data_IF_372464059152
#
_entry.id   IF_372464059152
#
_cell.length_a   1.000
_cell.length_b   1.000
_cell.length_c   1.000
_cell.angle_alpha   90.00
_cell.angle_beta   90.00
_cell.angle_gamma   90.00
#
_symmetry.space_group_name_H-M   'P 1'
#
loop_
_entity.id
_entity.type
_entity.pdbx_description
1 polymer ?
#
# COMPACT_ATOMS: atom_id res chain seq x y z
N UNK A 1 -29.53 -15.24 -0.40
CA UNK A 1 -28.97 -14.36 -1.18
C UNK A 1 -28.84 -14.48 -2.50
N UNK A 2 -29.62 -13.92 -3.14
CA UNK A 2 -29.31 -14.01 -4.61
C UNK A 2 -27.76 -13.57 -5.25
N UNK A 3 -27.36 -14.41 -5.99
CA UNK A 3 -26.02 -14.51 -6.86
C UNK A 3 -26.07 -13.53 -8.24
N UNK A 4 -26.03 -12.36 -8.44
CA UNK A 4 -25.61 -11.68 -9.58
C UNK A 4 -24.51 -11.74 -10.86
N UNK A 5 -25.00 -11.28 -11.76
CA UNK A 5 -23.38 -10.93 -12.47
C UNK A 5 -22.79 -9.58 -11.82
N UNK A 6 -21.91 -8.98 -12.45
CA UNK A 6 -20.88 -7.92 -12.36
C UNK A 6 -21.91 -7.65 -13.54
N UNK A 7 -22.15 -5.76 -13.53
CA UNK A 7 -21.79 -5.32 -14.33
C UNK A 7 -21.26 -5.30 -15.97
N UNK A 8 -21.98 -5.16 -17.43
CA UNK A 8 -20.97 -5.46 -18.24
C UNK A 8 -20.21 -4.40 -18.41
N UNK A 9 -18.97 -4.59 -19.00
CA UNK A 9 -18.59 -5.60 -19.70
C UNK A 9 -17.86 -6.29 -19.00
N UNK A 10 -17.79 -6.37 -17.75
CA UNK A 10 -16.79 -7.26 -16.27
C UNK A 10 -17.54 -8.32 -16.83
N UNK A 11 -17.05 -9.64 -16.68
CA UNK A 11 -17.29 -10.90 -16.24
C UNK A 11 -17.10 -11.24 -14.47
N UNK A 12 -18.09 -11.62 -13.78
CA UNK A 12 -17.99 -11.49 -12.54
C UNK A 12 -19.22 -12.27 -12.05
N UNK A 13 -19.23 -12.11 -10.40
CA UNK A 13 -20.55 -12.15 -9.67
C UNK A 13 -20.35 -11.47 -8.26
N UNK A 14 -21.56 -10.79 -8.16
CA UNK A 14 -22.03 -10.35 -6.91
C UNK A 14 -22.90 -10.68 -6.61
N UNK A 15 -23.06 -10.00 -5.06
CA UNK A 15 -24.38 -10.12 -3.78
C UNK A 15 -24.49 -9.13 -3.58
N UNK A 16 -26.34 -8.67 -3.17
CA UNK A 16 -26.47 -7.55 -3.04
C UNK A 16 -25.65 -7.06 -1.52
N UNK A 17 -25.27 -5.66 -1.47
CA UNK A 17 -24.64 -5.24 -0.39
C UNK A 17 -25.55 -5.42 1.12
N UNK A 18 -26.81 -5.08 0.74
CA UNK A 18 -27.81 -5.29 2.02
C UNK A 18 -27.44 -6.67 2.44
N UNK A 19 -28.10 -8.00 1.50
CA UNK A 19 -27.68 -8.98 2.03
C UNK A 19 -26.61 -9.48 3.23
N UNK A 20 -26.16 -9.02 2.60
CA UNK A 20 -24.66 -9.38 3.32
C UNK A 20 -24.64 -9.05 4.52
N UNK A 21 -24.66 -7.48 4.41
CA UNK A 21 -24.69 -6.78 5.61
C UNK A 21 -26.00 -7.58 6.88
N UNK A 22 -27.11 -7.77 6.06
CA UNK A 22 -27.88 -8.40 7.51
C UNK A 22 -27.39 -9.92 7.83
N UNK A 23 -26.87 -10.72 6.87
CA UNK A 23 -26.23 -11.42 7.85
C UNK A 23 -24.99 -11.46 8.59
N UNK A 24 -24.51 -10.55 8.51
CA UNK A 24 -23.32 -9.56 9.76
C UNK A 24 -24.24 -9.74 10.56
N UNK A 25 -25.41 -8.80 10.57
CA UNK A 25 -25.46 -8.18 11.77
C UNK A 25 -26.26 -9.52 12.80
N UNK A 26 -27.25 -10.15 11.62
CA UNK A 26 -27.67 -11.64 12.46
C UNK A 26 -26.55 -12.79 13.31
N UNK A 27 -25.49 -12.54 12.39
CA UNK A 27 -23.83 -13.27 13.18
C UNK A 27 -23.65 -12.67 14.68
N UNK A 28 -23.48 -11.37 14.44
CA UNK A 28 -23.23 -10.25 15.48
C UNK A 28 -24.80 -10.46 16.90
N UNK A 29 -25.86 -10.56 16.22
CA UNK A 29 -26.54 -11.24 17.30
C UNK A 29 -26.41 -12.44 17.91
N UNK A 30 -26.01 -13.60 17.31
CA UNK A 30 -25.72 -14.90 17.92
C UNK A 30 -24.38 -14.99 18.71
N UNK A 31 -23.71 -13.74 18.76
CA UNK A 31 -22.56 -13.56 19.72
C UNK A 31 -22.95 -12.77 20.52
N UNK A 32 -24.48 -12.18 21.12
CA UNK A 32 -24.82 -11.62 22.19
C UNK A 32 -24.40 -10.20 21.78
N UNK A 33 -23.76 -9.13 20.61
CA UNK A 33 -23.18 -7.59 19.91
C UNK A 33 -24.67 -7.10 20.08
N UNK A 34 -24.64 -5.89 20.92
CA UNK A 34 -25.92 -5.21 20.62
C UNK A 34 -25.85 -3.81 20.33
N UNK A 35 -24.64 -3.23 19.28
CA UNK A 35 -24.81 -2.02 18.53
C UNK A 35 -25.54 -2.14 17.24
N UNK A 36 -26.48 -0.79 17.74
CA UNK A 36 -27.47 -0.06 16.78
C UNK A 36 -26.50 0.71 15.64
N UNK A 37 -25.24 1.20 15.75
CA UNK A 37 -24.26 1.26 14.89
C UNK A 37 -23.18 0.69 14.20
N UNK A 38 -23.42 -0.37 12.79
CA UNK A 38 -22.58 -0.80 12.67
C UNK A 38 -21.68 -0.09 11.51
N UNK A 39 -20.23 -0.85 11.81
CA UNK A 39 -19.02 0.06 11.39
C UNK A 39 -18.96 -1.21 10.10
N UNK A 40 -18.39 -1.18 8.90
CA UNK A 40 -17.75 -2.11 7.76
C UNK A 40 -16.75 -1.10 7.24
N UNK A 41 -15.54 -2.14 7.06
CA UNK A 41 -14.24 -2.14 6.28
C UNK A 41 -14.59 -2.86 4.82
N UNK A 42 -14.61 -2.08 3.89
CA UNK A 42 -14.37 -2.12 2.52
C UNK A 42 -13.05 -2.13 2.35
N UNK A 43 -12.93 -3.69 1.90
CA UNK A 43 -11.10 -4.57 1.10
C UNK A 43 -11.45 -4.69 -0.48
N UNK A 44 -10.34 -4.00 -1.13
CA UNK A 44 -10.20 -4.11 -2.87
C UNK A 44 -9.13 -4.90 -2.49
N UNK A 45 -8.75 -6.17 -3.02
CA UNK A 45 -7.88 -6.82 -2.95
C UNK A 45 -7.76 -7.02 -4.39
N UNK A 46 -6.59 -6.75 -5.63
CA UNK A 46 -6.84 -7.17 -6.93
C UNK A 46 -5.47 -7.97 -6.94
N UNK A 47 -5.77 -9.59 -7.17
CA UNK A 47 -4.51 -10.67 -7.73
C UNK A 47 -4.86 -11.54 -8.59
N UNK A 48 -3.80 -11.99 -9.72
CA UNK A 48 -4.01 -12.82 -10.34
C UNK A 48 -4.80 -14.19 -9.77
N UNK A 49 -5.65 -14.85 -10.32
CA UNK A 49 -5.97 -16.21 -9.99
C UNK A 49 -5.80 -17.48 -11.25
N UNK A 50 -5.08 -18.34 -10.65
CA UNK A 50 -5.04 -19.63 -11.85
C UNK A 50 -4.63 -18.69 -13.44
N UNK A 51 -3.71 -17.35 -13.58
CA UNK A 51 -3.74 -17.15 -14.55
C UNK A 51 -4.49 -15.99 -15.30
N UNK A 52 -5.28 -15.97 -14.40
CA UNK A 52 -6.46 -14.70 -14.91
C UNK A 52 -6.53 -13.50 -13.63
N UNK A 53 -6.53 -12.17 -14.02
CA UNK A 53 -6.62 -11.25 -13.37
C UNK A 53 -8.41 -11.24 -12.54
N UNK A 54 -8.26 -11.04 -11.17
CA UNK A 54 -9.55 -10.78 -10.54
C UNK A 54 -9.44 -9.90 -9.55
N UNK A 55 -10.23 -9.38 -9.30
CA UNK A 55 -10.75 -8.01 -8.43
C UNK A 55 -11.79 -8.60 -7.37
N UNK A 56 -11.28 -8.80 -5.99
CA UNK A 56 -11.93 -9.33 -5.08
C UNK A 56 -12.23 -7.93 -3.93
N UNK A 57 -13.84 -7.95 -4.47
CA UNK A 57 -14.20 -6.93 -3.25
C UNK A 57 -15.06 -7.43 -2.01
N UNK A 58 -14.50 -7.43 -0.85
CA UNK A 58 -15.32 -7.54 0.25
C UNK A 58 -15.34 -6.47 1.24
N UNK A 59 -16.26 -6.82 2.50
CA UNK A 59 -16.65 -6.08 3.78
C UNK A 59 -16.61 -7.21 4.97
N UNK A 60 -15.77 -6.29 5.72
CA UNK A 60 -15.32 -7.04 7.02
C UNK A 60 -16.02 -6.05 8.26
N UNK A 61 -16.33 -6.60 9.06
CA UNK A 61 -16.78 -5.91 10.42
C UNK A 61 -15.75 -5.63 11.33
N UNK A 62 -15.94 -4.30 11.48
CA UNK A 62 -14.65 -3.65 12.47
C UNK A 62 -15.16 -4.67 13.70
N UNK A 63 -16.07 -3.90 14.42
CA UNK A 63 -16.14 -3.77 15.80
C UNK A 63 -16.98 -5.29 16.33
N UNK A 64 -15.63 -6.43 15.26
CA UNK A 64 -16.50 -7.64 15.65
C UNK A 64 -15.18 -8.42 16.87
N UNK A 65 -16.56 -9.20 17.57
CA UNK A 65 -15.61 -10.15 18.74
C UNK A 65 -14.96 -11.39 18.05
N UNK A 66 -14.98 -11.74 17.13
CA UNK A 66 -15.23 -13.61 16.81
C UNK A 66 -14.00 -13.78 15.76
N UNK A 67 -13.74 -13.17 15.01
CA UNK A 67 -12.98 -13.23 14.28
C UNK A 67 -11.95 -12.01 14.04
N UNK A 68 -10.66 -11.68 14.59
CA UNK A 68 -9.56 -10.50 13.79
C UNK A 68 -9.72 -9.80 12.58
N UNK A 69 -10.07 -8.96 12.28
CA UNK A 69 -10.31 -7.92 11.77
C UNK A 69 -9.40 -8.19 9.94
N UNK A 70 -8.49 -8.96 10.06
CA UNK A 70 -7.08 -9.44 9.17
C UNK A 70 -7.37 -10.71 9.20
N UNK A 71 -8.22 -11.89 9.42
CA UNK A 71 -8.64 -13.31 9.41
C UNK A 71 -9.28 -13.30 8.11
N UNK A 72 -8.71 -14.02 7.13
CA UNK A 72 -9.93 -14.25 6.18
C UNK A 72 -11.26 -14.81 6.34
N UNK A 73 -11.18 -15.75 7.62
CA UNK A 73 -12.58 -15.68 8.08
C UNK A 73 -13.58 -14.20 8.54
N UNK A 74 -13.31 -13.65 8.19
CA UNK A 74 -13.61 -12.50 8.14
C UNK A 74 -14.29 -11.35 7.34
N UNK A 75 -13.97 -12.06 6.27
CA UNK A 75 -14.22 -11.23 5.27
C UNK A 75 -15.48 -12.09 4.65
N UNK A 76 -16.42 -11.12 4.39
CA UNK A 76 -17.75 -11.42 3.70
C UNK A 76 -17.50 -10.96 2.01
N UNK A 77 -17.16 -11.86 0.93
CA UNK A 77 -17.20 -11.64 -0.18
C UNK A 77 -18.61 -10.82 -0.99
N UNK A 78 -17.74 -9.27 -1.47
CA UNK A 78 -19.11 -8.65 -2.07
C UNK A 78 -19.28 -8.98 -3.63
N UNK A 79 -18.05 -9.11 -4.45
CA UNK A 79 -18.02 -9.37 -5.50
C UNK A 79 -16.46 -9.72 -5.68
N UNK A 80 -16.38 -11.03 -6.88
CA UNK A 80 -15.66 -11.08 -7.42
C UNK A 80 -15.67 -10.78 -9.19
N UNK A 81 -14.83 -10.11 -9.66
CA UNK A 81 -14.53 -9.47 -10.89
C UNK A 81 -13.19 -9.95 -11.76
N UNK A 82 -14.13 -10.69 -12.72
CA UNK A 82 -12.65 -11.28 -13.81
C UNK A 82 -11.93 -10.42 -14.56
N UNK A 83 -10.96 -9.28 -13.82
CA UNK A 83 -10.69 -8.49 -14.58
C UNK A 83 -9.50 -7.63 -13.76
N UNK A 84 -8.66 -6.71 -14.61
CA UNK A 84 -7.28 -6.57 -14.61
C UNK A 84 -7.78 -5.25 -12.97
N UNK A 85 -7.04 -5.19 -12.03
CA UNK A 85 -7.20 -3.99 -11.22
C UNK A 85 -6.34 -3.23 -11.52
N UNK A 86 -7.03 -2.09 -12.58
CA UNK A 86 -7.06 -1.00 -13.60
C UNK A 86 -8.04 0.16 -13.26
N UNK A 87 -8.05 1.51 -13.23
CA UNK A 87 -8.95 2.05 -13.28
C UNK A 87 -10.56 2.12 -13.81
N UNK A 88 -10.34 1.92 -15.20
CA UNK A 88 -11.28 1.89 -16.00
C UNK A 88 -12.35 0.41 -15.60
N UNK A 89 -11.85 -0.46 -15.20
CA UNK A 89 -12.16 -1.99 -14.91
C UNK A 89 -13.07 -1.60 -13.09
N UNK A 90 -11.90 -0.81 -12.58
CA UNK A 90 -12.49 -0.43 -11.39
C UNK A 90 -14.04 0.64 -11.39
N UNK A 91 -13.87 1.15 -12.14
CA UNK A 91 -14.83 1.82 -12.21
C UNK A 91 -16.34 1.86 -12.68
N UNK A 92 -16.21 0.92 -13.51
CA UNK A 92 -17.35 -0.08 -13.39
C UNK A 92 -17.67 -0.71 -12.74
N UNK A 93 -16.57 -1.91 -11.74
CA UNK A 93 -17.09 -2.77 -10.67
C UNK A 93 -17.98 -1.80 -9.72
N UNK A 94 -17.38 -0.53 -9.20
CA UNK A 94 -17.63 -0.10 -8.09
C UNK A 94 -18.77 0.86 -8.23
N UNK A 95 -19.29 0.89 -9.61
CA UNK A 95 -20.81 1.41 -9.69
C UNK A 95 -22.38 1.57 -9.07
N UNK A 96 -22.28 -0.28 -8.97
CA UNK A 96 -23.16 -0.71 -8.19
C UNK A 96 -22.91 -0.63 -6.51
N UNK A 97 -21.62 -0.89 -6.36
CA UNK A 97 -21.16 -0.84 -4.73
C UNK A 97 -21.83 0.56 -3.89
N UNK A 98 -20.89 1.49 -4.90
CA UNK A 98 -21.55 3.11 -3.81
C UNK A 98 -22.87 3.30 -4.41
N UNK A 99 -23.67 3.24 -5.54
CA UNK A 99 -25.35 3.22 -5.00
C UNK A 99 -25.52 2.37 -3.79
N UNK A 100 -25.42 1.19 -3.55
CA UNK A 100 -26.18 0.05 -3.08
C UNK A 100 -25.50 0.87 -1.12
N UNK A 101 -24.43 1.32 -1.25
CA UNK A 101 -23.76 1.67 -0.57
C UNK A 101 -24.35 3.31 0.13
N UNK A 102 -24.70 4.07 -0.89
CA UNK A 102 -25.73 5.13 -0.46
C UNK A 102 -26.94 4.66 0.01
N UNK A 103 -27.60 4.19 -0.17
CA UNK A 103 -28.79 3.17 -0.01
C UNK A 103 -28.49 3.27 1.79
N UNK A 104 -27.94 2.51 2.03
CA UNK A 104 -27.51 1.55 3.43
C UNK A 104 -27.23 3.33 4.25
N UNK A 105 -26.21 4.05 3.57
CA UNK A 105 -25.71 5.23 4.35
C UNK A 105 -26.97 6.26 4.99
N UNK A 106 -27.88 6.20 4.25
CA UNK A 106 -28.88 7.71 3.87
C UNK A 106 -30.67 6.97 4.80
N UNK A 107 -30.44 5.50 4.57
CA UNK A 107 -31.66 5.03 5.37
C UNK A 107 -31.61 4.06 6.20
N UNK A 108 -30.00 3.50 6.72
CA UNK A 108 -30.33 2.73 7.47
C UNK A 108 -30.68 1.30 6.87
N UNK A 109 -30.96 0.27 7.84
CA UNK A 109 -31.63 -1.03 7.67
C UNK A 109 -31.78 -1.56 8.79
N UNK A 110 -33.21 -2.37 8.58
CA UNK A 110 -34.02 -2.79 9.34
C UNK A 110 -33.82 -4.64 9.42
N UNK A 111 -33.36 -4.81 10.26
CA UNK A 111 -33.32 -6.67 10.83
C UNK A 111 -33.77 -6.80 12.03
N UNK A 112 -34.53 -7.55 11.69
CA UNK A 112 -35.60 -8.30 13.04
C UNK A 112 -36.20 -7.47 13.72
N UNK A 113 -36.92 -6.45 13.31
CA UNK A 113 -37.25 -5.37 13.95
C UNK A 113 -36.92 -4.07 14.48
N UNK A 114 -35.22 -4.10 14.44
CA UNK A 114 -34.06 -3.44 15.32
C UNK A 114 -33.81 -2.81 13.87
N UNK A 115 -34.12 -1.08 13.73
CA UNK A 115 -33.24 -0.28 13.05
C UNK A 115 -31.38 -0.05 13.51
N UNK A 116 -30.93 -0.23 12.41
CA UNK A 116 -28.99 -0.10 12.07
C UNK A 116 -28.97 0.93 11.34
N UNK A 117 -27.79 1.70 11.81
CA UNK A 117 -27.41 2.62 11.40
C UNK A 117 -25.84 1.89 10.67
N UNK A 118 -25.50 2.44 9.22
CA UNK A 118 -24.56 1.43 8.53
C UNK A 118 -23.24 2.88 8.36
N UNK A 119 -22.05 2.84 8.95
CA UNK A 119 -21.03 3.50 8.52
C UNK A 119 -19.75 2.29 7.50
N UNK A 120 -18.90 3.17 6.73
CA UNK A 120 -18.27 2.35 5.60
C UNK A 120 -16.65 3.66 6.24
N UNK A 121 -15.71 2.21 6.20
CA UNK A 121 -14.50 2.74 6.26
C UNK A 121 -13.82 2.06 4.90
N UNK A 122 -12.33 2.46 4.68
CA UNK A 122 -12.45 2.18 3.52
C UNK A 122 -10.68 1.25 3.54
N UNK A 123 -10.36 0.30 3.38
CA UNK A 123 -8.88 -0.16 3.73
C UNK A 123 -8.57 -0.49 2.24
N UNK A 124 -7.50 -0.07 2.15
CA UNK A 124 -6.44 -0.35 0.69
C UNK A 124 -5.12 -0.25 0.26
N UNK A 125 -4.47 -1.16 -0.31
CA UNK A 125 -3.22 -1.04 -0.66
C UNK A 125 -2.62 0.63 -1.22
N UNK A 126 -1.44 0.83 -1.13
CA UNK A 126 -1.37 2.21 -1.55
C UNK A 126 -1.34 2.16 -2.91
N UNK A 127 -1.39 1.18 -4.11
CA UNK A 127 -1.43 1.01 -5.28
C UNK A 127 -2.58 1.35 -5.49
N UNK A 128 -3.77 0.55 -4.83
CA UNK A 128 -5.21 0.55 -5.22
C UNK A 128 -5.89 2.45 -4.78
N UNK A 129 -5.16 2.77 -3.98
CA UNK A 129 -5.62 3.98 -3.30
C UNK A 129 -5.27 5.25 -4.77
N UNK A 130 -3.97 5.00 -5.11
CA UNK A 130 -3.78 6.34 -6.21
C UNK A 130 -4.92 5.49 -7.33
N UNK A 131 -4.91 4.46 -7.88
CA UNK A 131 -5.69 4.12 -8.43
C UNK A 131 -6.61 4.90 -8.71
N UNK A 132 -7.82 4.52 -7.55
CA UNK A 132 -8.67 5.23 -7.11
C UNK A 132 -9.02 6.79 -6.56
N UNK A 133 -7.65 7.37 -7.13
CA UNK A 133 -7.43 8.83 -6.90
C UNK A 133 -7.64 9.20 -8.21
N UNK A 134 -8.50 10.01 -9.01
CA UNK A 134 -8.75 11.00 -10.15
C UNK A 134 -8.57 12.37 -9.77
N UNK A 135 -8.01 12.82 -11.06
CA UNK A 135 -8.29 14.69 -10.27
C UNK A 135 -9.59 14.91 -11.53
N UNK A 136 -10.20 16.08 -10.49
CA UNK A 136 -11.86 16.56 -10.70
C UNK A 136 -11.86 16.76 -12.48
N UNK A 137 -10.64 17.55 -12.91
CA UNK A 137 -10.82 18.02 -14.67
C UNK A 137 -9.42 17.33 -15.49
N UNK A 138 -9.17 16.11 -15.00
CA UNK A 138 -8.47 15.02 -15.91
C UNK A 138 -8.54 13.51 -15.45
N UNK A 139 -9.73 12.73 -16.22
CA UNK A 139 -9.66 11.76 -16.06
C UNK A 139 -8.89 10.91 -16.51
N UNK A 140 -7.20 11.33 -16.85
CA UNK A 140 -6.24 10.61 -17.67
C UNK A 140 -4.72 10.67 -16.83
N UNK A 141 -5.33 11.55 -15.63
CA UNK A 141 -4.26 11.70 -14.56
C UNK A 141 -3.82 10.75 -14.07
N UNK A 142 -2.63 10.73 -13.61
CA UNK A 142 -2.55 9.32 -12.97
C UNK A 142 -1.45 9.83 -11.84
N UNK A 143 -1.73 9.42 -10.97
CA UNK A 143 -1.31 9.55 -9.50
C UNK A 143 -0.03 8.34 -9.44
N UNK A 144 1.25 9.08 -8.66
CA UNK A 144 2.21 8.39 -8.60
C UNK A 144 3.22 7.27 -9.81
N UNK A 145 2.94 7.78 -10.74
CA UNK A 145 3.04 6.82 -12.07
C UNK A 145 4.99 7.26 -12.23
N UNK A 146 5.36 6.68 -13.16
CA UNK A 146 6.54 6.18 -13.04
C UNK A 146 7.52 7.12 -14.15
N UNK A 147 8.30 7.82 -13.68
CA UNK A 147 9.09 9.08 -14.22
C UNK A 147 9.48 10.36 -13.86
N UNK A 148 10.10 11.27 -13.96
CA UNK A 148 10.32 12.91 -13.75
C UNK A 148 9.14 13.85 -13.88
N UNK A 149 9.00 14.61 -13.11
CA UNK A 149 7.68 15.49 -13.57
C UNK A 149 6.67 14.97 -13.25
N UNK A 150 6.25 13.71 -12.61
CA UNK A 150 5.39 12.83 -12.03
C UNK A 150 4.97 13.41 -10.62
N UNK A 151 3.35 14.24 -10.65
CA UNK A 151 2.96 14.45 -8.66
C UNK A 151 2.47 12.84 -8.15
N UNK A 152 2.89 12.77 -7.35
CA UNK A 152 2.67 11.34 -6.31
C UNK A 152 2.30 11.34 -5.19
N UNK A 153 2.15 12.50 -4.19
CA UNK A 153 1.56 12.11 -3.00
C UNK A 153 0.02 12.51 -3.04
N UNK A 154 -0.94 11.98 -2.47
CA UNK A 154 -2.05 12.34 -2.57
C UNK A 154 -2.49 13.37 -1.43
N UNK A 155 -1.89 13.86 -0.48
CA UNK A 155 -2.03 14.95 0.33
C UNK A 155 -1.49 15.84 0.45
N UNK A 156 -0.56 16.22 -0.90
CA UNK A 156 0.38 17.37 -1.14
C UNK A 156 0.53 17.44 -3.12
N UNK A 157 0.93 18.66 -3.47
CA UNK A 157 0.91 18.65 -4.69
C UNK A 157 2.52 18.21 -5.12
N UNK A 158 3.26 17.21 -4.48
CA UNK A 158 5.08 17.22 -4.88
C UNK A 158 4.90 16.73 -5.83
N UNK A 159 6.10 17.04 -6.40
CA UNK A 159 6.34 16.31 -7.50
C UNK A 159 7.86 15.84 -7.76
N UNK A 160 7.74 14.43 -8.43
CA UNK A 160 9.19 14.00 -8.38
C UNK A 160 10.25 14.14 -9.43
N UNK A 161 11.68 14.76 -9.05
CA UNK A 161 12.28 15.27 -10.12
C UNK A 161 12.17 16.55 -10.70
N UNK A 162 11.88 17.76 -9.29
CA UNK A 162 11.52 18.82 -10.02
C UNK A 162 12.53 19.70 -10.34
N UNK A 163 12.74 19.83 -11.23
CA UNK A 163 13.72 21.30 -12.18
C UNK A 163 13.61 22.12 -11.82
N UNK A 164 13.29 22.42 -10.74
CA UNK A 164 12.75 23.71 -10.26
C UNK A 164 14.39 24.39 -9.55
N UNK A 165 15.02 22.83 -8.71
CA UNK A 165 16.22 23.21 -7.43
C UNK A 165 16.92 22.31 -8.45
N UNK A 166 18.58 22.30 -8.30
CA UNK A 166 19.35 21.04 -8.82
C UNK A 166 19.53 20.20 -7.42
N UNK A 167 18.82 19.28 -8.16
CA UNK A 167 18.91 18.21 -6.93
C UNK A 167 18.71 17.12 -8.15
N UNK A 168 19.79 15.89 -7.24
CA UNK A 168 19.99 14.88 -7.85
C UNK A 168 19.08 14.00 -8.27
N UNK A 169 19.18 13.35 -9.24
CA UNK A 169 17.65 12.34 -9.60
C UNK A 169 17.49 11.45 -8.52
N UNK A 170 18.63 11.15 -7.57
CA UNK A 170 18.07 10.41 -6.08
C UNK A 170 17.39 11.06 -5.03
N UNK A 171 17.55 12.23 -5.12
CA UNK A 171 17.39 13.11 -3.84
C UNK A 171 15.96 13.66 -3.85
N UNK A 172 14.96 13.89 -2.88
CA UNK A 172 14.24 14.53 -2.86
C UNK A 172 14.46 16.10 -2.81
N UNK A 173 14.18 17.34 -3.48
CA UNK A 173 13.85 18.67 -3.49
C UNK A 173 13.18 19.06 -2.18
N UNK A 174 14.01 19.43 -1.65
CA UNK A 174 13.50 19.97 -0.20
C UNK A 174 13.37 21.17 -0.04
N UNK A 175 13.62 21.62 -0.83
CA UNK A 175 12.57 23.12 -0.77
C UNK A 175 11.18 23.31 -1.16
N UNK A 176 11.27 22.48 -2.73
CA UNK A 176 10.49 22.02 -2.89
C UNK A 176 9.01 21.38 -2.30
N UNK A 177 9.80 20.26 -1.18
CA UNK A 177 9.20 19.28 -0.93
C UNK A 177 8.64 20.64 0.53
N UNK A 178 9.64 21.43 1.44
CA UNK A 178 9.09 22.61 2.22
C UNK A 178 8.13 23.37 1.43
N UNK A 179 7.89 23.76 0.64
CA UNK A 179 6.94 24.72 0.28
C UNK A 179 5.61 24.07 -0.61
N UNK A 180 6.11 22.96 -0.96
CA UNK A 180 4.75 22.04 -1.17
C UNK A 180 3.91 21.35 0.24
N UNK A 181 5.10 20.60 1.16
CA UNK A 181 4.82 20.17 2.53
C UNK A 181 4.01 21.44 3.37
N UNK A 182 2.95 22.37 2.66
CA UNK A 182 2.28 23.39 3.72
C UNK A 182 1.60 22.36 4.28
N UNK A 183 2.31 21.45 5.63
CA UNK A 183 2.00 20.55 6.67
C UNK A 183 0.92 21.39 7.58
N UNK A 184 0.69 23.11 7.45
CA UNK A 184 0.05 23.93 7.81
C UNK A 184 -1.42 23.87 7.70
N UNK A 185 -1.63 23.49 6.08
CA UNK A 185 -2.65 23.41 5.58
C UNK A 185 -3.70 22.17 5.32
N UNK A 186 -3.37 21.34 6.05
CA UNK A 186 -3.80 19.56 6.01
C UNK A 186 -5.22 19.65 6.27
N UNK A 187 -5.88 20.24 5.69
CA UNK A 187 -7.60 19.75 5.20
C UNK A 187 -7.73 17.93 4.86
N UNK A 188 -6.70 17.57 4.50
CA UNK A 188 -7.25 16.09 4.33
C UNK A 188 -6.23 15.69 2.88
N UNK A 189 -7.11 14.79 2.06
CA UNK A 189 -6.19 14.19 0.65
C UNK A 189 -6.41 16.25 -0.20
N UNK A 190 -6.17 16.17 -1.06
CA UNK A 190 -5.99 17.20 -1.94
C UNK A 190 -7.40 17.41 -2.59
N UNK A 191 -8.13 18.81 -2.85
CA UNK A 191 -9.25 18.98 -3.35
C UNK A 191 -9.17 19.09 -4.77
N UNK A 192 -8.66 18.94 -5.31
CA UNK A 192 -8.23 18.63 -6.76
C UNK A 192 -8.66 17.03 -7.28
N UNK A 193 -8.41 15.94 -6.21
CA UNK A 193 -8.79 14.87 -6.59
C UNK A 193 -10.34 14.32 -6.30
N UNK A 194 -10.54 13.04 -6.80
CA UNK A 194 -11.86 12.80 -6.72
C UNK A 194 -11.61 10.98 -5.90
N UNK A 195 -12.45 10.61 -4.69
CA UNK A 195 -12.33 9.27 -5.04
C UNK A 195 -13.40 8.33 -5.22
N UNK A 196 -12.97 7.57 -6.09
CA UNK A 196 -13.74 6.58 -6.97
C UNK A 196 -14.93 5.66 -6.18
N UNK A 197 -14.49 5.78 -4.87
CA UNK A 197 -15.43 4.34 -3.67
C UNK A 197 -16.24 5.30 -3.00
N UNK A 198 -16.35 6.68 -3.33
CA UNK A 198 -17.51 7.81 -2.69
C UNK A 198 -17.51 7.65 -1.54
N UNK A 199 -16.54 7.80 -0.76
CA UNK A 199 -15.94 7.92 0.95
C UNK A 199 -15.55 8.90 1.00
N UNK A 200 -15.89 9.25 2.29
CA UNK A 200 -15.33 10.58 2.72
C UNK A 200 -13.89 10.37 2.80
N UNK A 201 -13.13 11.37 2.80
CA UNK A 201 -11.05 11.21 3.44
C UNK A 201 -11.11 10.45 4.30
N UNK A 202 -11.66 10.94 5.46
CA UNK A 202 -11.75 10.52 6.67
C UNK A 202 -11.78 8.94 6.93
N UNK A 203 -12.62 8.49 5.70
CA UNK A 203 -12.92 6.67 6.16
C UNK A 203 -11.94 6.48 5.58
N UNK A 204 -10.61 6.50 4.66
CA UNK A 204 -9.62 5.92 4.35
C UNK A 204 -8.93 5.72 5.00
N UNK A 205 -7.99 4.47 4.81
CA UNK A 205 -7.23 3.69 5.66
C UNK A 205 -6.19 2.87 4.60
N UNK A 206 -5.11 3.23 5.11
CA UNK A 206 -3.54 2.21 3.96
C UNK A 206 -3.93 0.93 5.29
N UNK A 207 -3.63 -0.17 3.81
CA UNK A 207 -3.28 -1.25 4.75
C UNK A 207 -1.77 -1.02 5.24
N UNK A 208 -1.92 -1.25 6.75
CA UNK A 208 -0.64 -1.57 7.37
C UNK A 208 0.48 -2.42 6.81
N UNK A 209 -0.11 -3.55 6.40
CA UNK A 209 0.69 -4.93 6.19
C UNK A 209 1.22 -4.24 4.95
N UNK A 210 0.67 -3.83 3.38
CA UNK A 210 1.40 -3.44 2.42
C UNK A 210 2.14 -2.24 2.84
N UNK A 211 2.11 -1.48 3.62
CA UNK A 211 3.23 -0.42 3.49
C UNK A 211 4.21 -0.95 4.50
N UNK A 212 4.38 -1.89 5.28
CA UNK A 212 5.39 -2.72 5.83
C UNK A 212 6.68 -2.94 4.82
N UNK A 213 5.59 -4.02 4.10
CA UNK A 213 6.30 -4.48 2.80
C UNK A 213 6.66 -4.04 1.93
N UNK A 214 6.17 -2.79 1.29
CA UNK A 214 6.99 -1.84 0.50
C UNK A 214 7.88 -1.39 0.86
N UNK A 215 7.90 -0.73 2.63
CA UNK A 215 9.11 -0.21 3.07
C UNK A 215 10.42 -0.56 3.09
N UNK A 216 9.89 -2.07 3.49
CA UNK A 216 11.20 -3.30 3.66
C UNK A 216 11.43 -3.84 2.34
N UNK A 217 10.77 -3.75 0.87
CA UNK A 217 11.31 -3.36 -0.34
C UNK A 217 11.65 -2.51 -0.56
N UNK A 218 11.89 -1.03 -0.42
CA UNK A 218 12.61 0.03 -0.70
C UNK A 218 13.70 0.10 -0.32
N UNK A 219 13.66 -0.39 1.34
CA UNK A 219 15.43 -0.54 2.16
C UNK A 219 15.99 -1.90 1.53
N UNK A 220 15.51 -2.57 1.25
CA UNK A 220 16.12 -3.58 0.86
C UNK A 220 16.86 -3.94 -0.70
N UNK A 221 15.97 -2.64 -1.40
CA UNK A 221 16.65 -1.91 -2.92
C UNK A 221 17.86 -1.13 -2.39
N UNK A 222 17.99 -0.38 -1.52
CA UNK A 222 19.15 0.33 -1.35
C UNK A 222 20.34 -0.60 -0.45
N UNK A 223 19.69 -1.45 0.27
CA UNK A 223 21.29 -2.30 0.54
C UNK A 223 21.80 -3.01 -0.68
N UNK A 224 20.76 -3.85 -1.38
CA UNK A 224 21.05 -4.04 -3.06
C UNK A 224 22.32 -2.96 -3.70
N UNK A 225 21.88 -1.92 -3.82
CA UNK A 225 22.58 -0.83 -4.16
C UNK A 225 23.83 -1.00 -3.68
N UNK A 226 24.14 -0.63 -2.30
CA UNK A 226 24.92 -0.72 -1.90
C UNK A 226 25.98 -2.27 -2.06
N UNK A 227 25.39 -3.46 -1.59
CA UNK A 227 25.79 -4.45 -1.50
C UNK A 227 26.63 -4.79 -3.04
N UNK A 228 26.28 -4.37 -4.16
CA UNK A 228 26.01 -4.22 -5.59
C UNK A 228 27.78 -3.22 -5.91
N UNK A 229 27.31 -2.25 -5.40
CA UNK A 229 29.03 -1.08 -5.56
C UNK A 229 29.71 -1.68 -4.78
N UNK A 230 29.70 -2.44 -3.98
CA UNK A 230 31.02 -3.00 -2.61
C UNK A 230 31.03 -4.77 -3.31
N UNK A 231 31.03 -5.29 -4.65
CA UNK A 231 30.87 -6.28 -5.11
C UNK A 231 30.88 -7.63 -3.81
N UNK A 232 29.47 -7.29 -3.14
CA UNK A 232 28.93 -8.32 -1.85
C UNK A 232 27.27 -8.46 -1.87
N UNK A 233 27.05 -8.62 -3.09
CA UNK A 233 25.95 -8.88 -3.63
C UNK A 233 25.41 -10.27 -3.35
N UNK A 234 26.00 -11.47 -3.55
CA UNK A 234 26.21 -12.45 -3.25
C UNK A 234 26.05 -13.03 -1.40
N UNK A 235 26.91 -12.33 -0.80
CA UNK A 235 26.90 -12.42 0.35
C UNK A 235 25.26 -11.97 0.95
N UNK A 236 24.63 -10.52 1.03
CA UNK A 236 23.24 -9.97 0.68
C UNK A 236 22.55 -10.91 0.30
N UNK A 237 22.44 -11.88 -0.55
CA UNK A 237 21.34 -12.42 -1.02
C UNK A 237 21.34 -13.91 -0.41
N UNK A 238 22.98 -14.64 0.29
CA UNK A 238 23.30 -15.42 1.61
C UNK A 238 22.66 -15.34 2.84
N UNK A 239 22.57 -13.69 3.18
CA UNK A 239 21.99 -13.58 4.17
C UNK A 239 20.74 -13.51 4.25
N UNK A 240 19.83 -13.08 3.15
CA UNK A 240 18.35 -13.05 2.94
C UNK A 240 17.79 -14.05 3.11
N UNK A 241 18.44 -15.49 2.52
CA UNK A 241 18.00 -16.68 2.38
C UNK A 241 17.54 -17.50 3.92
N UNK A 242 18.06 -17.01 4.49
CA UNK A 242 18.05 -17.32 5.99
C UNK A 242 17.00 -17.16 6.47
N UNK A 243 16.31 -15.97 5.95
CA UNK A 243 15.14 -15.63 6.55
C UNK A 243 13.27 -15.94 6.03
N UNK A 244 13.95 -16.18 4.51
CA UNK A 244 12.85 -16.85 3.40
C UNK A 244 11.85 -18.12 3.66
N UNK A 245 11.22 -18.29 3.55
CA UNK A 245 10.35 -19.69 3.25
C UNK A 245 11.65 -20.87 2.64
N UNK A 246 11.69 -21.85 3.10
CA UNK A 246 12.53 -22.72 2.43
C UNK A 246 12.16 -22.97 0.71
N UNK A 247 10.69 -22.76 0.42
CA UNK A 247 10.22 -22.42 -0.96
C UNK A 247 11.07 -21.19 -1.54
N UNK A 248 11.37 -20.53 -1.20
CA UNK A 248 11.73 -19.72 -1.54
C UNK A 248 12.98 -19.75 -2.68
N UNK A 249 13.28 -19.41 -3.63
CA UNK A 249 14.07 -20.21 -4.86
C UNK A 249 14.62 -18.86 -5.50
N UNK A 250 15.82 -19.06 -5.74
CA UNK A 250 16.33 -18.07 -6.12
C UNK A 250 17.23 -16.93 -4.87
N UNK A 251 17.87 -15.66 -6.17
CA UNK A 251 18.17 -14.59 -5.30
C UNK A 251 17.02 -13.67 -4.89
N UNK A 252 16.59 -12.63 -3.69
CA UNK A 252 16.02 -11.83 -3.27
C UNK A 252 16.40 -10.90 -3.80
N UNK A 253 17.65 -10.65 -3.81
CA UNK A 253 17.59 -9.15 -4.86
C UNK A 253 19.00 -9.31 -5.99
N UNK A 254 18.66 -8.46 -7.51
CA UNK A 254 18.56 -8.89 -8.29
C UNK A 254 19.08 -7.45 -9.05
N UNK A 255 19.91 -7.44 -10.12
CA UNK A 255 20.42 -5.98 -11.15
C UNK A 255 20.16 -6.38 -12.27
N UNK A 256 18.84 -6.08 -12.45
CA UNK A 256 18.66 -5.61 -13.98
C UNK A 256 19.15 -4.63 -14.99
N UNK A 257 19.75 -4.82 -15.37
CA UNK A 257 20.48 -4.22 -16.80
C UNK A 257 19.74 -4.38 -18.00
N UNK A 258 19.25 -2.67 -18.54
CA UNK A 258 18.69 -3.02 -20.12
C UNK A 258 20.09 -3.23 -20.98
N UNK A 259 19.90 -4.21 -21.84
CA UNK A 259 20.93 -4.25 -22.71
C UNK A 259 21.80 -3.26 -23.44
N UNK A 260 20.90 -2.12 -23.41
CA UNK A 260 22.09 -0.91 -24.06
C UNK A 260 21.85 0.26 -23.57
N UNK A 261 22.04 0.00 -21.64
CA UNK A 261 22.37 0.51 -20.79
C UNK A 261 23.97 1.31 -20.90
N UNK A 262 24.06 2.60 -20.86
CA UNK A 262 25.43 3.21 -20.75
C UNK A 262 25.57 3.62 -19.37
N UNK A 263 24.05 4.22 -18.64
CA UNK A 263 24.12 4.68 -16.96
C UNK A 263 24.49 3.90 -16.05
N UNK A 264 25.01 4.36 -15.26
CA UNK A 264 25.90 3.68 -14.10
C UNK A 264 24.34 3.14 -13.00
N UNK A 265 24.80 1.79 -12.55
CA UNK A 265 23.41 1.53 -12.05
C UNK A 265 23.08 2.23 -10.77
N UNK A 266 21.69 2.35 -10.63
CA UNK A 266 21.27 2.90 -9.97
C UNK A 266 19.95 2.08 -8.78
N UNK A 267 19.46 2.63 -8.21
CA UNK A 267 17.94 2.28 -7.12
C UNK A 267 17.36 1.09 -8.28
N UNK A 268 16.93 2.08 -9.38
CA UNK A 268 15.87 1.23 -10.38
C UNK A 268 16.20 0.31 -10.48
N UNK A 269 17.31 0.06 -11.00
CA UNK A 269 18.23 -1.30 -10.99
C UNK A 269 17.75 -2.45 -10.61
N UNK A 270 17.90 -2.14 -9.33
CA UNK A 270 17.86 -3.05 -8.22
C UNK A 270 16.53 -3.67 -8.05
N UNK A 271 16.25 -5.20 -8.15
CA UNK A 271 15.02 -5.89 -8.03
C UNK A 271 15.06 -6.85 -6.82
N UNK A 272 14.29 -6.29 -6.13
CA UNK A 272 14.21 -6.97 -4.45
C UNK A 272 12.65 -8.19 -5.12
N UNK A 273 12.68 -9.35 -5.04
CA UNK A 273 11.96 -10.48 -4.88
C UNK A 273 10.56 -10.52 -4.25
N UNK A 274 9.41 -10.64 -4.91
CA UNK A 274 8.11 -10.36 -3.84
C UNK A 274 8.41 -11.26 -2.65
N UNK A 275 8.01 -10.78 -1.30
CA UNK A 275 8.05 -11.56 -0.12
C UNK A 275 6.37 -11.21 0.39
N UNK A 276 6.10 -12.83 1.16
CA UNK A 276 4.80 -12.59 2.04
C UNK A 276 5.04 -11.60 3.38
N UNK A 277 3.86 -11.13 3.92
CA UNK A 277 3.62 -10.61 5.16
C UNK A 277 4.73 -11.14 6.63
N UNK A 278 4.97 -12.69 6.44
CA UNK A 278 5.81 -13.07 7.73
C UNK A 278 7.43 -13.04 7.19
N UNK A 279 7.64 -13.50 5.90
CA UNK A 279 8.86 -13.37 5.43
C UNK A 279 9.46 -12.02 5.56
N UNK A 280 8.37 -10.79 5.56
CA UNK A 280 9.53 -9.31 5.49
C UNK A 280 9.30 -8.84 7.23
N UNK A 281 8.35 -9.93 7.96
CA UNK A 281 8.06 -9.67 9.18
C UNK A 281 9.71 -10.43 9.86
N UNK A 282 9.99 -11.45 9.65
CA UNK A 282 11.57 -11.96 9.79
C UNK A 282 12.61 -11.12 9.56
N UNK A 283 12.88 -10.71 8.42
CA UNK A 283 13.65 -9.84 7.87
C UNK A 283 13.67 -8.92 8.70
N UNK A 284 12.50 -8.03 9.06
CA UNK A 284 13.14 -6.75 9.96
C UNK A 284 13.11 -6.53 11.19
N UNK A 285 12.77 -7.73 11.89
CA UNK A 285 13.87 -8.33 13.23
C UNK A 285 14.83 -8.26 12.92
N UNK A 286 15.63 -9.53 11.95
CA UNK A 286 16.62 -9.58 11.96
C UNK A 286 18.04 -8.38 11.16
N UNK A 287 16.85 -7.37 10.70
CA UNK A 287 17.40 -6.20 9.78
C UNK A 287 18.91 -5.91 9.75
N UNK A 288 19.32 -5.66 11.17
CA UNK A 288 20.78 -5.40 11.45
C UNK A 288 21.90 -6.43 11.27
N UNK A 289 21.40 -7.34 11.59
CA UNK A 289 22.13 -8.32 11.12
C UNK A 289 22.36 -9.16 9.73
N UNK A 290 20.95 -8.85 9.10
CA UNK A 290 21.37 -8.83 7.42
C UNK A 290 22.25 -7.48 6.95
N UNK A 291 22.33 -6.45 7.60
CA UNK A 291 22.99 -5.22 6.77
C UNK A 291 24.18 -5.78 7.40
N UNK A 292 24.59 -6.05 8.37
CA UNK A 292 26.12 -6.67 8.80
C UNK A 292 26.76 -7.65 8.25
N UNK A 293 26.11 -8.40 7.27
CA UNK A 293 26.26 -9.72 6.78
C UNK A 293 26.20 -9.29 4.91
N UNK A 294 25.64 -8.26 4.64
CA UNK A 294 25.05 -8.10 3.06
C UNK A 294 26.79 -6.80 3.29
N UNK A 295 27.05 -5.99 3.94
CA UNK A 295 28.09 -5.25 3.49
C UNK A 295 28.95 -5.18 4.74
N UNK A 296 29.87 -6.69 4.03
CA UNK A 296 31.37 -6.94 5.05
C UNK A 296 31.52 -5.59 5.47
N UNK A 297 32.15 -5.25 6.72
CA UNK A 297 33.17 -3.87 6.67
C UNK A 297 34.61 -3.66 5.51
N UNK A 298 35.19 -4.99 5.84
CA UNK A 298 36.46 -4.78 4.75
C UNK A 298 35.63 -4.48 3.41
N UNK A 299 34.74 -4.99 2.43
CA UNK A 299 34.20 -4.37 1.63
C UNK A 299 33.79 -2.86 1.43
N UNK A 300 32.96 -2.63 2.44
CA UNK A 300 32.48 -1.98 2.05
C UNK A 300 33.26 -0.19 2.80
N UNK A 301 34.71 -0.44 3.13
CA UNK A 301 35.24 0.38 3.48
C UNK A 301 36.19 0.87 1.99
N UNK A 302 36.33 -0.08 1.03
CA UNK A 302 37.30 0.14 0.40
C UNK A 302 37.26 1.17 -0.65
N UNK A 303 35.71 1.98 -0.97
CA UNK A 303 35.32 2.83 -2.04
C UNK A 303 35.33 4.36 -1.12
N UNK A 304 35.33 3.92 0.01
CA UNK A 304 35.72 5.27 1.41
C UNK A 304 36.91 5.74 1.10
N UNK A 305 37.61 6.96 1.67
CA UNK A 305 38.65 7.21 2.11
C UNK A 305 38.69 6.86 3.95
N UNK A 306 37.55 7.21 4.21
CA UNK A 306 37.71 6.86 6.35
C UNK A 306 36.27 6.46 6.32
N UNK A 307 36.26 5.93 7.37
CA UNK A 307 35.28 4.74 8.29
C UNK A 307 34.00 6.04 8.25
N UNK A 308 34.57 7.01 8.75
CA UNK A 308 33.25 8.29 9.46
C UNK A 308 32.57 8.77 8.08
N UNK A 309 32.69 9.07 7.10
CA UNK A 309 32.32 9.20 5.15
C UNK A 309 31.68 8.13 5.25
N UNK A 310 31.96 6.87 5.18
CA UNK A 310 30.85 5.36 4.71
C UNK A 310 29.50 5.60 5.98
N UNK A 311 29.86 5.40 7.24
CA UNK A 311 29.13 6.24 8.45
C UNK A 311 27.62 7.11 8.28
N UNK A 312 29.15 8.05 7.65
CA UNK A 312 27.80 9.62 7.71
C UNK A 312 26.69 9.39 6.33
N UNK A 313 27.29 8.92 5.27
CA UNK A 313 26.81 8.35 4.25
C UNK A 313 25.56 7.28 4.46
N UNK A 314 25.60 6.35 5.37
CA UNK A 314 24.32 5.25 5.69
C UNK A 314 23.97 6.02 6.83
N UNK A 315 24.39 6.67 7.69
CA UNK A 315 23.01 7.45 8.66
C UNK A 315 22.00 8.74 7.83
N UNK A 316 23.02 9.11 6.87
CA UNK A 316 22.25 10.20 6.16
C UNK A 316 21.15 9.66 5.27
N UNK A 317 21.45 8.25 4.76
CA UNK A 317 20.77 7.58 3.47
C UNK A 317 19.52 6.46 4.51
N UNK A 318 19.94 6.39 5.74
CA UNK A 318 18.98 5.34 6.42
C UNK A 318 18.79 6.29 7.40
N UNK A 319 18.70 7.51 7.96
CA UNK A 319 17.53 8.25 8.51
C UNK A 319 16.10 7.92 7.87
N UNK A 320 15.38 7.15 8.13
CA UNK A 320 14.11 7.09 8.99
C UNK A 320 14.13 6.01 9.69
N UNK A 321 13.16 5.71 10.77
CA UNK A 321 12.99 5.15 11.57
C UNK A 321 13.95 4.74 13.00
N UNK A 322 14.13 6.06 13.73
CA UNK A 322 13.61 5.63 15.67
C UNK A 322 13.97 6.61 16.05
N UNK A 323 13.31 7.59 16.75
CA UNK A 323 12.86 8.27 17.77
C UNK A 323 11.76 8.51 18.21
N UNK A 324 11.16 7.07 19.12
CA UNK A 324 9.89 6.82 19.76
C UNK A 324 10.08 7.58 21.01
N UNK A 325 9.75 9.19 21.27
CA UNK A 325 9.56 9.76 22.10
C UNK A 325 8.27 10.26 22.42
N UNK A 326 7.46 9.55 23.51
CA UNK A 326 6.63 9.48 23.72
C UNK A 326 5.96 11.05 23.05
N UNK A 327 5.18 11.50 22.01
CA UNK A 327 4.00 12.34 22.07
C UNK A 327 2.41 11.44 21.47
N UNK A 328 1.42 12.10 22.28
CA UNK A 328 -0.03 11.73 22.19
C UNK A 328 -0.05 11.77 19.97
N UNK A 329 -0.47 10.82 20.38
CA UNK A 329 -2.35 10.74 18.95
C UNK A 329 -1.84 11.44 17.63
N UNK A 330 -1.67 10.63 16.22
CA UNK A 330 -1.94 11.21 14.65
C UNK A 330 -0.15 11.50 14.44
N UNK A 331 0.39 9.85 13.56
CA UNK A 331 1.01 10.25 12.80
C UNK A 331 0.91 9.62 11.53
N UNK A 332 0.56 10.41 10.72
CA UNK A 332 0.67 10.25 8.85
C UNK A 332 2.16 10.08 8.59
N UNK A 333 2.17 8.50 8.13
CA UNK A 333 3.49 8.17 7.46
C UNK A 333 3.32 8.87 6.06
N UNK A 334 4.27 9.76 5.66
CA UNK A 334 4.28 9.93 4.14
C UNK A 334 6.09 9.46 3.40
N UNK A 335 5.71 8.30 2.97
CA UNK A 335 7.03 8.50 2.21
C UNK A 335 7.38 8.95 1.05
N UNK A 336 8.16 9.54 1.51
CA UNK A 336 9.43 10.10 0.76
C UNK A 336 10.02 9.49 -0.46
N UNK A 337 9.92 8.74 -1.50
CA UNK A 337 10.47 7.83 -2.70
C UNK A 337 12.02 8.90 -3.14
#
# INVERSE_FOLDING_TARGET
MGVKKVASPIQGFSVNLSSVVELILREQRLHQLSSHALRLMMKLDGRPFWGRAQVLFGIVLRDGAVYSQQSAKSVYPLTIANCKEDRDNLKIHLEDINHQKKILKEKGMIVDGRHYTVEFLVVLDYKTLVLLLVKKTNASFMLGGRGVSVEFCFICNAIRGCKCHDVAPDETCLDCLRSKCNIGRSTGIRDDLVFLLDEELCNIQLCALHMEMLNTEQLLASIGLLAYRVDSLAEANAALKNYGPESFHGDCISVKKKSDQQSAITKQNIHVSSMSGPTEQEIRQHLQKIVELALPLDKFKKPYEDVNTAKTLILNRVTFYQARVDVDATIIFILAT
#
